data_IF_319904991477
#
_entry.id   IF_319904991477
#
_cell.length_a   1.000
_cell.length_b   1.000
_cell.length_c   1.000
_cell.angle_alpha   90.00
_cell.angle_beta   90.00
_cell.angle_gamma   90.00
#
_symmetry.space_group_name_H-M   'P 1'
#
loop_
_entity.id
_entity.type
_entity.pdbx_description
1 polymer ?
#
# COMPACT_ATOMS: atom_id res chain seq x y z
N UNK A 1 -9.40 -36.60 36.14
CA UNK A 1 -9.12 -37.34 33.86
C UNK A 1 -9.57 -35.70 33.36
N UNK A 2 -10.65 -35.21 34.33
CA UNK A 2 -10.99 -33.97 33.29
C UNK A 2 -10.23 -32.66 33.66
N UNK A 3 -9.35 -32.49 34.44
CA UNK A 3 -8.31 -31.43 34.66
C UNK A 3 -7.42 -31.67 33.65
N UNK A 4 -6.76 -32.74 33.43
CA UNK A 4 -5.56 -32.99 32.51
C UNK A 4 -5.89 -32.61 30.86
N UNK A 5 -7.54 -33.11 30.61
CA UNK A 5 -7.95 -33.09 29.29
C UNK A 5 -7.79 -31.52 29.43
N UNK A 6 -8.79 -30.77 29.84
CA UNK A 6 -8.74 -29.07 29.92
C UNK A 6 -7.12 -28.47 29.86
N UNK A 7 -5.74 -28.85 30.48
CA UNK A 7 -4.53 -28.22 30.38
C UNK A 7 -4.40 -28.81 28.91
N UNK A 8 -4.83 -29.97 28.36
CA UNK A 8 -4.24 -30.38 27.01
C UNK A 8 -4.65 -29.68 26.01
N UNK A 9 -6.22 -29.08 26.55
CA UNK A 9 -6.89 -28.34 25.53
C UNK A 9 -6.64 -27.23 25.21
N UNK A 10 -6.04 -26.28 26.89
CA UNK A 10 -5.45 -24.88 26.73
C UNK A 10 -4.11 -25.05 25.85
N UNK A 11 -3.25 -25.88 26.25
CA UNK A 11 -1.65 -25.90 25.32
C UNK A 11 -2.08 -26.05 24.03
N UNK A 12 -2.83 -27.05 23.35
CA UNK A 12 -3.27 -27.03 22.19
C UNK A 12 -4.23 -25.61 21.35
N UNK A 13 -4.63 -25.09 22.20
CA UNK A 13 -5.28 -23.97 21.86
C UNK A 13 -4.13 -22.58 21.69
N UNK A 14 -3.21 -22.19 22.28
CA UNK A 14 -2.25 -21.26 22.99
C UNK A 14 -0.95 -22.01 21.71
N UNK A 15 -0.66 -23.18 21.58
CA UNK A 15 -0.01 -23.67 20.43
C UNK A 15 -0.88 -22.99 18.80
N UNK A 16 -2.08 -23.40 18.55
CA UNK A 16 -2.73 -22.81 17.56
C UNK A 16 -3.12 -21.63 17.14
N UNK A 17 -3.06 -20.69 18.16
CA UNK A 17 -3.03 -19.25 18.52
C UNK A 17 -1.62 -18.50 17.96
N UNK A 18 -0.86 -19.21 18.67
CA UNK A 18 0.58 -18.33 18.63
C UNK A 18 1.26 -18.98 17.11
N UNK A 19 0.76 -20.12 16.03
CA UNK A 19 0.66 -20.36 14.39
C UNK A 19 -0.23 -19.46 14.02
N UNK A 20 -0.82 -19.25 14.33
CA UNK A 20 -1.57 -17.80 13.32
C UNK A 20 -1.23 -16.63 13.46
N UNK A 21 -0.83 -16.37 15.11
CA UNK A 21 -0.56 -14.76 15.03
C UNK A 21 1.06 -14.48 14.05
N UNK A 22 1.92 -15.57 14.11
CA UNK A 22 3.20 -16.01 13.47
C UNK A 22 2.82 -15.45 12.13
N UNK A 23 1.51 -16.35 11.40
CA UNK A 23 1.30 -16.60 10.13
C UNK A 23 0.84 -15.08 9.63
N UNK A 24 0.21 -14.89 10.42
CA UNK A 24 -0.40 -12.94 10.43
C UNK A 24 0.94 -12.06 9.89
N UNK A 25 1.66 -12.24 11.19
CA UNK A 25 2.79 -11.24 10.84
C UNK A 25 3.61 -11.49 9.83
N UNK A 26 4.40 -12.75 9.29
CA UNK A 26 4.68 -12.96 7.89
C UNK A 26 4.13 -12.40 6.45
N UNK A 27 2.45 -12.66 6.50
CA UNK A 27 2.14 -12.19 5.81
C UNK A 27 2.19 -10.65 5.38
N UNK A 28 1.94 -9.65 6.66
CA UNK A 28 1.95 -8.48 6.79
C UNK A 28 2.95 -7.80 6.79
N UNK A 29 4.28 -8.98 7.04
CA UNK A 29 6.20 -8.69 6.25
C UNK A 29 5.78 -8.57 4.82
N UNK A 30 5.22 -9.67 4.37
CA UNK A 30 5.60 -9.56 3.05
C UNK A 30 4.63 -8.57 2.40
N UNK A 31 3.74 -8.87 2.52
CA UNK A 31 2.48 -7.60 1.86
C UNK A 31 3.47 -5.99 1.93
N UNK A 32 3.96 -6.02 3.10
CA UNK A 32 4.67 -4.38 3.40
C UNK A 32 5.44 -4.06 2.81
N UNK A 33 6.62 -5.58 2.52
CA UNK A 33 7.67 -5.23 1.39
C UNK A 33 7.21 -4.93 0.29
N UNK A 34 6.49 -5.75 -0.19
CA UNK A 34 4.97 -5.74 -1.68
C UNK A 34 4.70 -4.23 -1.58
N UNK A 35 4.50 -3.60 -0.60
CA UNK A 35 4.00 -2.27 -0.74
C UNK A 35 5.17 -1.30 -0.55
N UNK A 36 6.18 -1.62 -0.55
CA UNK A 36 7.67 -0.61 -0.23
C UNK A 36 8.52 -0.68 -1.81
N UNK A 37 8.24 -1.76 -2.71
CA UNK A 37 9.09 -1.75 -3.45
C UNK A 37 7.61 -1.62 -5.08
N UNK A 38 6.57 -1.66 -4.73
CA UNK A 38 5.56 -0.45 -5.56
C UNK A 38 5.74 1.08 -5.25
N UNK A 39 6.19 1.26 -4.12
CA UNK A 39 6.64 2.87 -4.07
C UNK A 39 7.85 3.24 -4.67
N UNK A 40 8.42 2.50 -4.54
CA UNK A 40 10.07 2.48 -5.48
C UNK A 40 9.83 2.31 -6.54
N UNK A 41 9.00 1.29 -7.76
CA UNK A 41 9.00 1.47 -8.63
C UNK A 41 8.16 2.69 -9.51
N UNK A 42 7.06 3.35 -8.43
CA UNK A 42 6.34 4.04 -9.31
C UNK A 42 7.51 5.32 -9.49
N UNK A 43 8.35 5.57 -8.00
CA UNK A 43 9.31 7.32 -7.81
C UNK A 43 10.42 6.48 -9.15
N UNK A 44 11.09 5.31 -9.67
CA UNK A 44 11.90 5.29 -10.71
C UNK A 44 11.11 5.87 -11.61
N UNK A 45 9.56 4.74 -12.28
CA UNK A 45 8.74 5.83 -13.12
C UNK A 45 8.35 6.88 -13.13
N UNK A 46 8.18 7.96 -12.26
CA UNK A 46 7.97 9.40 -12.21
C UNK A 46 9.25 10.16 -12.75
N UNK A 47 10.65 9.34 -12.44
CA UNK A 47 12.08 10.06 -13.00
C UNK A 47 11.92 9.94 -14.53
N UNK A 48 11.42 8.84 -14.78
CA UNK A 48 11.66 8.66 -16.10
C UNK A 48 10.79 9.66 -17.07
N UNK A 49 9.63 9.76 -16.62
CA UNK A 49 8.80 10.78 -16.95
C UNK A 49 9.27 12.19 -16.91
N UNK A 50 9.73 12.31 -16.11
CA UNK A 50 10.41 13.80 -16.28
C UNK A 50 11.58 14.15 -16.59
N UNK A 51 12.10 13.36 -17.34
CA UNK A 51 13.12 12.94 -18.53
C UNK A 51 12.50 13.16 -19.30
N UNK A 52 11.67 11.89 -20.06
CA UNK A 52 10.80 12.45 -21.17
C UNK A 52 10.45 13.68 -21.39
N UNK A 53 9.73 13.99 -20.23
CA UNK A 53 8.96 15.78 -20.62
C UNK A 53 9.81 16.60 -20.56
N UNK A 54 11.16 16.29 -19.93
CA UNK A 54 12.05 17.89 -20.29
C UNK A 54 12.98 17.51 -21.62
N UNK A 55 13.11 16.32 -22.42
CA UNK A 55 13.42 16.01 -23.34
C UNK A 55 12.72 16.54 -24.21
N UNK A 56 11.20 16.11 -24.05
CA UNK A 56 10.10 16.62 -25.39
C UNK A 56 10.19 17.83 -25.68
N UNK A 57 10.59 18.89 -24.57
CA UNK A 57 10.49 20.43 -24.53
C UNK A 57 11.87 21.02 -24.79
N UNK A 58 12.72 20.36 -25.04
CA UNK A 58 13.82 20.67 -25.66
C UNK A 58 14.02 20.11 -26.85
N UNK A 59 13.32 18.90 -27.43
CA UNK A 59 13.49 19.03 -28.87
C UNK A 59 12.41 20.05 -29.70
N UNK A 60 12.00 20.98 -29.54
CA UNK A 60 10.95 21.49 -30.11
C UNK A 60 11.58 22.79 -31.13
N UNK A 61 12.59 22.17 -31.54
CA UNK A 61 12.51 23.40 -32.89
C UNK A 61 12.70 23.48 -34.03
N UNK A 62 11.60 21.40 -34.53
CA UNK A 62 10.94 21.59 -35.95
C UNK A 62 10.04 21.20 -36.27
N UNK A 63 8.63 20.77 -35.02
CA UNK A 63 7.11 21.41 -35.23
C UNK A 63 6.57 20.84 -33.72
N UNK A 64 5.72 22.44 -33.51
CA UNK A 64 5.92 23.06 -32.14
C UNK A 64 4.40 22.31 -31.88
N UNK A 65 3.52 21.99 -32.22
CA UNK A 65 2.35 21.76 -32.50
C UNK A 65 2.13 19.86 -31.88
N UNK A 66 2.59 19.31 -32.69
CA UNK A 66 2.90 17.38 -32.48
C UNK A 66 3.62 17.22 -30.78
N UNK A 67 4.48 18.24 -30.61
CA UNK A 67 5.72 18.26 -29.36
C UNK A 67 4.71 18.56 -27.82
N UNK A 68 3.42 19.35 -28.25
CA UNK A 68 2.44 19.58 -26.99
C UNK A 68 1.62 18.83 -26.71
N UNK A 69 0.66 18.47 -27.68
CA UNK A 69 -0.03 16.86 -27.24
C UNK A 69 0.80 15.79 -26.66
N UNK A 70 2.23 15.69 -27.11
CA UNK A 70 3.16 14.78 -26.47
C UNK A 70 3.66 15.24 -24.85
N UNK A 71 4.02 16.36 -25.04
CA UNK A 71 4.00 16.73 -23.99
C UNK A 71 3.08 16.71 -22.59
N UNK A 72 1.81 16.48 -23.05
CA UNK A 72 0.48 17.25 -22.42
C UNK A 72 0.39 15.37 -21.87
N UNK A 73 0.31 14.88 -22.90
CA UNK A 73 -0.05 13.31 -22.44
C UNK A 73 1.33 12.83 -21.54
N UNK A 74 2.60 13.05 -21.52
CA UNK A 74 3.54 12.85 -20.28
C UNK A 74 3.33 13.34 -19.08
N UNK A 75 2.37 14.92 -19.11
CA UNK A 75 2.47 15.19 -18.18
C UNK A 75 1.18 14.96 -17.25
N UNK A 76 0.06 14.18 -18.34
CA UNK A 76 -1.06 13.62 -17.58
C UNK A 76 -0.29 12.26 -16.43
N UNK A 77 0.26 11.71 -17.65
CA UNK A 77 0.94 10.28 -16.97
C UNK A 77 1.90 10.32 -15.48
N UNK A 78 2.71 11.35 -15.54
CA UNK A 78 3.67 11.91 -14.85
C UNK A 78 3.14 11.88 -13.39
N UNK A 79 1.85 12.87 -13.65
CA UNK A 79 0.80 13.45 -12.75
C UNK A 79 -0.15 12.23 -11.96
N UNK A 80 -0.42 11.57 -12.84
CA UNK A 80 -1.51 10.37 -12.28
C UNK A 80 -0.44 9.52 -11.19
N UNK A 81 0.68 9.08 -12.00
CA UNK A 81 1.63 8.13 -11.02
C UNK A 81 1.92 8.96 -10.03
N UNK A 82 2.48 10.40 -9.62
CA UNK A 82 2.86 11.05 -8.39
C UNK A 82 1.64 11.01 -7.43
N UNK A 83 0.41 10.95 -7.85
CA UNK A 83 -0.92 11.10 -6.78
C UNK A 83 -0.70 9.78 -6.22
N UNK A 84 -0.61 8.36 -7.27
CA UNK A 84 -0.67 7.14 -6.83
C UNK A 84 0.52 7.11 -5.63
N UNK A 85 1.65 7.43 -6.03
CA UNK A 85 3.01 7.59 -5.17
C UNK A 85 2.41 7.76 -3.74
N UNK A 86 2.23 9.09 -4.00
CA UNK A 86 1.89 9.73 -2.81
C UNK A 86 0.43 9.50 -1.65
N UNK A 87 -0.40 8.84 -2.35
CA UNK A 87 -1.47 7.99 -1.27
C UNK A 87 -0.49 6.81 -0.71
N UNK A 88 0.34 6.14 -1.55
CA UNK A 88 0.77 4.88 -1.30
C UNK A 88 1.68 4.98 -0.39
N UNK A 89 2.76 6.25 0.11
CA UNK A 89 3.48 6.54 0.80
C UNK A 89 2.63 7.01 2.33
N UNK A 90 1.51 7.75 2.23
CA UNK A 90 0.84 7.96 3.51
C UNK A 90 -0.25 6.62 4.10
N UNK A 91 -0.21 5.93 3.21
CA UNK A 91 -1.00 4.85 3.79
C UNK A 91 0.40 3.48 3.96
N UNK A 92 1.66 3.78 3.85
CA UNK A 92 2.58 3.20 4.48
C UNK A 92 2.83 4.00 6.00
N UNK A 93 2.98 4.90 6.21
CA UNK A 93 3.10 5.93 7.14
C UNK A 93 1.90 5.17 7.98
N UNK A 94 1.17 5.52 8.02
CA UNK A 94 -0.22 4.98 9.09
C UNK A 94 -0.24 3.30 9.12
N UNK A 95 0.35 2.34 8.04
CA UNK A 95 0.24 1.18 8.77
C UNK A 95 1.91 0.96 9.68
N UNK A 96 2.52 1.69 9.52
CA UNK A 96 4.00 2.07 10.83
C UNK A 96 3.56 2.93 11.22
N UNK A 97 2.80 2.99 11.97
CA UNK A 97 2.35 3.70 13.50
C UNK A 97 1.67 2.46 14.03
N UNK A 98 1.45 1.23 13.38
CA UNK A 98 1.29 -0.15 14.30
C UNK A 98 2.30 -1.01 14.38
N UNK A 99 3.30 -0.48 13.94
CA UNK A 99 4.73 -1.73 13.91
C UNK A 99 5.41 -1.34 14.34
N UNK A 100 6.45 -2.25 15.65
CA UNK A 100 6.62 -1.56 16.41
C UNK A 100 8.01 -1.63 16.05
N UNK A 101 9.31 -0.96 17.43
CA UNK A 101 10.72 -1.39 17.00
C UNK A 101 11.27 -2.20 16.68
N UNK A 102 10.23 -3.58 17.10
CA UNK A 102 11.18 -4.98 16.33
C UNK A 102 10.23 -5.24 15.10
N UNK A 103 9.57 -4.58 14.56
CA UNK A 103 9.36 -4.90 13.23
C UNK A 103 7.42 -5.87 13.06
N UNK A 104 6.73 -5.72 14.59
CA UNK A 104 5.96 -6.74 14.65
C UNK A 104 4.66 -5.76 14.70
N UNK A 105 3.85 -6.20 14.02
CA UNK A 105 2.21 -5.04 13.80
C UNK A 105 1.33 -5.54 14.85
N UNK A 106 1.04 -4.45 15.62
CA UNK A 106 0.08 -4.42 16.91
C UNK A 106 -1.07 -3.81 16.65
N UNK A 107 -2.29 -4.14 17.24
CA UNK A 107 -3.83 -3.35 16.88
C UNK A 107 -4.15 -3.82 15.51
N UNK A 108 -3.73 -4.77 14.89
CA UNK A 108 -4.25 -4.96 13.31
C UNK A 108 -5.41 -4.58 12.72
N UNK A 109 -6.37 -4.50 13.64
CA UNK A 109 -7.92 -4.31 13.74
C UNK A 109 -7.75 -3.04 13.67
N UNK A 110 -7.54 -2.44 14.45
CA UNK A 110 -7.58 -0.81 14.40
C UNK A 110 -6.78 -0.25 13.16
N UNK A 111 -5.56 -0.98 12.67
CA UNK A 111 -4.72 -0.80 11.29
C UNK A 111 -6.25 -1.08 10.22
N UNK A 112 -6.65 -1.92 10.57
CA UNK A 112 -7.60 -1.72 8.94
C UNK A 112 -8.39 -0.96 8.50
N UNK A 113 -9.34 -0.99 10.16
CA UNK A 113 -10.14 0.59 10.34
C UNK A 113 -9.95 1.43 9.70
N UNK A 114 -8.36 1.81 10.38
CA UNK A 114 -7.95 3.52 10.04
C UNK A 114 -7.90 3.36 8.39
N UNK A 115 -7.04 2.41 8.19
CA UNK A 115 -6.95 2.65 6.21
C UNK A 115 -8.55 2.42 5.86
N UNK A 116 -9.29 1.71 6.06
CA UNK A 116 -10.45 2.02 5.33
C UNK A 116 -11.24 3.54 5.52
N UNK A 117 -10.85 4.07 6.62
CA UNK A 117 -11.75 5.78 6.98
C UNK A 117 -10.84 6.25 5.87
N UNK A 118 -10.12 5.94 5.97
CA UNK A 118 -8.60 6.73 4.76
C UNK A 118 -9.13 6.84 3.45
N UNK A 119 -9.54 5.15 3.14
CA UNK A 119 -9.89 5.18 1.85
C UNK A 119 -11.39 6.02 1.61
N UNK A 120 -11.95 5.96 2.59
CA UNK A 120 -13.40 6.94 2.79
C UNK A 120 -13.69 8.21 2.41
N UNK A 121 -13.03 8.70 3.02
CA UNK A 121 -11.57 10.14 3.16
C UNK A 121 -11.35 10.81 1.84
N UNK A 122 -10.64 9.91 1.05
CA UNK A 122 -10.32 10.42 -0.35
C UNK A 122 -11.36 9.95 -1.38
N UNK A 123 -12.63 9.34 -1.15
CA UNK A 123 -13.73 8.82 -1.99
C UNK A 123 -14.60 10.23 -1.60
N UNK A 124 -15.15 10.72 -0.74
CA UNK A 124 -15.57 11.98 0.00
C UNK A 124 -15.00 12.96 -0.71
N UNK A 125 -13.86 13.41 -1.03
CA UNK A 125 -12.63 14.26 -1.82
C UNK A 125 -13.53 14.86 -2.90
N UNK A 126 -13.78 13.40 -3.53
CA UNK A 126 -13.53 12.83 -4.75
C UNK A 126 -12.32 12.51 -5.34
N UNK A 127 -11.33 12.26 -4.64
CA UNK A 127 -10.10 12.05 -5.52
C UNK A 127 -10.29 10.25 -5.55
N UNK A 128 -11.23 9.77 -6.62
CA UNK A 128 -11.71 8.61 -6.80
C UNK A 128 -10.25 7.45 -6.79
N UNK A 129 -9.52 7.62 -7.89
CA UNK A 129 -8.30 7.42 -8.43
C UNK A 129 -7.38 6.62 -6.93
N UNK A 130 -6.27 7.59 -5.97
CA UNK A 130 -6.38 7.48 -4.92
C UNK A 130 -7.40 6.61 -3.96
N UNK A 131 -8.62 6.81 -3.74
CA UNK A 131 -9.34 6.09 -3.54
C UNK A 131 -9.14 4.13 -3.76
N UNK A 132 -9.44 4.21 -4.94
CA UNK A 132 -9.21 2.62 -5.34
C UNK A 132 -7.72 2.22 -5.45
N UNK A 133 -6.69 3.18 -5.11
CA UNK A 133 -5.76 2.79 -5.06
C UNK A 133 -5.38 2.22 -3.35
N UNK A 134 -5.58 2.72 -2.61
CA UNK A 134 -5.68 2.70 -1.12
C UNK A 134 -6.50 1.13 -1.06
N UNK A 135 -7.89 1.55 -1.80
CA UNK A 135 -9.04 0.18 -1.22
C UNK A 135 -7.99 -1.18 -1.81
N UNK A 136 -7.28 -1.12 -2.71
CA UNK A 136 -6.53 -2.65 -3.49
C UNK A 136 -5.75 -2.77 -2.41
N UNK A 137 -5.16 -2.32 -1.42
CA UNK A 137 -4.32 -2.38 -0.85
C UNK A 137 -5.20 -2.68 0.98
N UNK A 138 -6.04 -1.88 1.18
CA UNK A 138 -7.02 -2.69 1.99
C UNK A 138 -7.51 -4.03 2.05
N UNK A 139 -7.58 -4.61 0.73
CA UNK A 139 -8.48 -5.97 -0.05
C UNK A 139 -7.06 -6.98 0.38
N UNK A 140 -6.51 -6.61 0.64
CA UNK A 140 -4.82 -6.99 0.64
C UNK A 140 -4.88 -7.48 1.84
N UNK A 141 -4.59 -6.50 2.63
CA UNK A 141 -4.33 -6.11 4.46
C UNK A 141 -5.44 -6.93 5.20
N UNK A 142 -6.77 -6.83 4.83
CA UNK A 142 -7.71 -7.56 5.32
C UNK A 142 -7.65 -9.41 5.02
N UNK A 143 -7.72 -9.86 4.01
CA UNK A 143 -7.23 -10.51 3.60
C UNK A 143 -6.41 -11.76 4.39
N UNK A 144 -5.27 -11.01 4.82
CA UNK A 144 -3.79 -11.55 5.31
C UNK A 144 -4.36 -11.37 6.82
N UNK A 145 -4.91 -10.73 7.23
CA UNK A 145 -5.05 -10.87 8.84
C UNK A 145 -6.95 -11.50 9.65
N UNK A 146 -7.47 -11.61 8.26
CA UNK A 146 -9.39 -12.33 8.54
C UNK A 146 -9.46 -13.91 7.66
N UNK A 147 -8.90 -13.78 6.15
CA UNK A 147 -8.99 -14.74 5.65
C UNK A 147 -7.97 -15.84 5.67
N UNK A 148 -7.43 -16.66 6.40
CA UNK A 148 -6.70 -17.77 6.33
C UNK A 148 -7.49 -19.06 5.74
#
# INVERSE_FOLDING_TARGET
MILILFILIEKRRNMSIVSKDFEIQENLIVLIEDLQNNIYDLRDRIADYTHLYNKTRHTAVECEVQNEEIADIIGKKHHSLYHKMKSLNYLLEIINDYRDCNGIFQDQHDMIIQVQEIMFDYAEKELYEEAATIKKWYDLLYVAIYIQ
#
